data_IF_829427011659
#
_entry.id   IF_829427011659
#
_cell.length_a   1.000
_cell.length_b   1.000
_cell.length_c   1.000
_cell.angle_alpha   90.00
_cell.angle_beta   90.00
_cell.angle_gamma   90.00
#
_symmetry.space_group_name_H-M   'P 1'
#
loop_
_entity.id
_entity.type
_entity.pdbx_description
1 polymer ?
#
# COMPACT_ATOMS: atom_id res chain seq x y z
N UNK A 1 8.64 -25.76 -10.67
CA UNK A 1 7.77 -26.76 -9.22
C UNK A 1 6.68 -27.01 -9.44
N UNK A 2 5.78 -28.29 -9.43
CA UNK A 2 4.54 -28.61 -9.04
C UNK A 2 3.60 -28.13 -7.55
N UNK A 3 2.55 -27.88 -7.67
CA UNK A 3 2.11 -27.63 -6.49
C UNK A 3 0.44 -28.05 -6.28
N UNK A 4 -0.05 -28.78 -5.37
CA UNK A 4 -1.15 -28.72 -4.85
C UNK A 4 -1.57 -28.29 -3.38
N UNK A 5 -2.59 -28.19 -3.29
CA UNK A 5 -3.29 -27.76 -2.11
C UNK A 5 -3.66 -29.30 -1.27
N UNK A 6 -3.13 -29.10 -0.04
CA UNK A 6 -2.94 -30.84 0.68
C UNK A 6 -4.58 -30.79 1.50
N UNK A 7 -4.85 -29.95 2.14
CA UNK A 7 -6.30 -29.42 2.91
C UNK A 7 -7.57 -29.18 1.79
N UNK A 8 -7.37 -29.52 0.71
CA UNK A 8 -8.38 -28.95 0.09
C UNK A 8 -9.86 -30.38 -0.07
N UNK A 9 -10.80 -29.99 0.03
CA UNK A 9 -11.83 -31.20 0.09
C UNK A 9 -12.79 -30.93 -0.88
N UNK A 10 -13.71 -31.66 -1.09
CA UNK A 10 -14.68 -31.33 -2.48
C UNK A 10 -16.02 -31.93 -1.57
N UNK A 11 -16.77 -30.57 -1.52
CA UNK A 11 -18.12 -30.27 -0.83
C UNK A 11 -18.89 -30.23 -1.59
N UNK A 12 -19.94 -31.19 -1.90
CA UNK A 12 -21.20 -31.22 -3.28
C UNK A 12 -20.48 -31.14 -3.74
N UNK A 13 -20.85 -29.41 -4.75
CA UNK A 13 -20.32 -28.74 -6.05
C UNK A 13 -18.91 -28.12 -6.44
N UNK A 14 -18.62 -27.74 -4.99
CA UNK A 14 -17.33 -27.10 -4.82
C UNK A 14 -16.27 -27.59 -3.90
N UNK A 15 -15.22 -27.14 -4.45
CA UNK A 15 -13.82 -27.21 -3.39
C UNK A 15 -13.41 -26.22 -2.65
N UNK A 16 -13.64 -26.56 -1.52
CA UNK A 16 -13.46 -26.04 0.11
C UNK A 16 -11.57 -26.11 0.18
N UNK A 17 -10.98 -24.98 0.23
CA UNK A 17 -9.93 -24.84 0.96
C UNK A 17 -9.67 -24.00 2.00
N UNK A 18 -9.70 -25.25 3.14
CA UNK A 18 -9.36 -24.59 4.60
C UNK A 18 -8.11 -23.69 4.90
N UNK A 19 -7.99 -22.13 5.38
CA UNK A 19 -6.72 -21.62 5.94
C UNK A 19 -6.55 -21.55 6.67
N UNK A 20 -4.88 -21.62 7.25
CA UNK A 20 -4.20 -21.66 8.06
C UNK A 20 -3.56 -20.64 8.04
N UNK A 21 -4.03 -19.73 9.25
CA UNK A 21 -3.20 -18.18 9.74
C UNK A 21 -3.39 -17.50 7.84
N UNK A 22 -4.82 -17.44 7.25
CA UNK A 22 -4.90 -16.70 6.23
C UNK A 22 -5.07 -17.54 4.89
N UNK A 23 -4.05 -18.37 4.97
CA UNK A 23 -2.86 -19.51 4.34
C UNK A 23 -3.12 -20.90 3.69
N UNK A 24 -3.51 -21.69 2.28
CA UNK A 24 -3.61 -22.55 2.62
C UNK A 24 -2.66 -23.45 2.71
N UNK A 25 -2.32 -24.26 3.09
CA UNK A 25 -1.18 -25.33 3.31
C UNK A 25 -0.93 -26.28 1.75
N UNK A 26 0.47 -25.60 1.25
CA UNK A 26 0.78 -26.22 -0.07
C UNK A 26 1.87 -27.06 -0.27
N UNK A 27 1.94 -28.05 -0.72
CA UNK A 27 2.89 -28.78 -1.02
C UNK A 27 3.87 -29.04 -2.43
N UNK A 28 4.71 -29.48 -2.49
CA UNK A 28 5.51 -29.66 -3.47
C UNK A 28 5.01 -30.99 -3.91
N UNK A 29 5.08 -31.15 -5.44
CA UNK A 29 4.34 -32.28 -6.49
C UNK A 29 5.54 -32.46 -7.35
N UNK A 30 5.39 -33.70 -7.68
CA UNK A 30 6.55 -34.15 -8.97
C UNK A 30 5.19 -33.94 -10.59
N UNK A 31 4.08 -33.49 -10.32
CA UNK A 31 3.34 -33.51 -11.54
C UNK A 31 2.01 -32.15 -11.42
N UNK A 32 1.80 -31.98 -12.07
CA UNK A 32 0.69 -31.01 -12.00
C UNK A 32 0.39 -29.59 -12.88
N UNK A 33 -0.27 -28.40 -12.52
CA UNK A 33 -0.02 -27.03 -12.74
C UNK A 33 1.14 -26.45 -11.98
N UNK A 34 2.29 -25.31 -12.37
CA UNK A 34 2.74 -25.10 -11.37
C UNK A 34 1.98 -23.80 -10.66
N UNK A 35 2.27 -23.93 -9.31
CA UNK A 35 1.22 -23.39 -8.71
C UNK A 35 1.49 -21.95 -8.54
N UNK A 36 0.92 -21.26 -8.86
CA UNK A 36 0.99 -19.42 -9.11
C UNK A 36 0.90 -19.30 -7.07
N UNK A 37 0.89 -20.05 -6.48
CA UNK A 37 0.32 -19.71 -4.53
C UNK A 37 1.72 -19.35 -4.18
N UNK A 38 1.51 -18.48 -3.44
CA UNK A 38 2.79 -18.03 -2.38
C UNK A 38 3.19 -19.05 -1.06
N UNK A 39 4.02 -19.00 -0.76
CA UNK A 39 4.53 -20.22 0.69
C UNK A 39 4.78 -19.24 2.08
N UNK A 40 4.28 -18.03 1.45
CA UNK A 40 4.85 -17.03 2.86
C UNK A 40 3.64 -15.92 2.44
N UNK A 41 3.13 -15.39 3.65
CA UNK A 41 2.70 -14.19 3.85
C UNK A 41 3.25 -12.96 3.07
N UNK A 42 2.71 -12.16 2.48
CA UNK A 42 3.47 -11.09 1.75
C UNK A 42 3.56 -10.20 2.89
N UNK A 43 4.89 -10.24 3.71
CA UNK A 43 5.00 -9.66 4.67
C UNK A 43 5.87 -8.14 4.75
N UNK A 44 5.70 -7.95 3.30
CA UNK A 44 6.68 -7.12 2.93
C UNK A 44 6.22 -5.95 3.52
N UNK A 45 6.88 -4.62 4.52
CA UNK A 45 6.37 -3.40 4.95
C UNK A 45 6.21 -2.55 4.43
N UNK A 46 5.12 -1.96 4.26
CA UNK A 46 4.61 -0.97 3.25
C UNK A 46 5.92 0.35 4.02
N UNK A 47 6.62 1.29 3.13
CA UNK A 47 6.97 2.30 3.84
C UNK A 47 6.14 3.60 3.20
N UNK A 48 5.74 4.27 4.45
CA UNK A 48 5.34 6.05 3.43
C UNK A 48 6.18 6.83 3.83
N UNK A 49 6.02 7.52 3.09
CA UNK A 49 6.95 8.90 2.92
C UNK A 49 6.49 10.49 2.52
N UNK A 50 6.89 11.24 2.32
CA UNK A 50 6.22 12.60 1.60
C UNK A 50 7.59 13.07 0.71
N UNK A 51 6.88 12.76 -0.33
CA UNK A 51 7.70 13.30 -1.48
C UNK A 51 8.21 15.19 -1.30
N UNK A 52 9.25 15.50 -1.49
CA UNK A 52 9.53 17.10 -1.03
C UNK A 52 9.81 17.73 -1.98
N UNK A 53 10.21 16.89 -3.01
CA UNK A 53 10.18 17.16 -4.52
C UNK A 53 9.30 17.56 -5.13
N UNK A 54 8.27 16.69 -4.90
CA UNK A 54 6.76 16.88 -5.88
C UNK A 54 6.32 18.31 -4.93
N UNK A 55 6.69 18.67 -3.75
CA UNK A 55 5.72 19.61 -2.79
C UNK A 55 6.62 20.78 -3.71
N UNK A 56 8.08 20.75 -3.33
CA UNK A 56 8.59 21.99 -4.48
C UNK A 56 7.99 22.58 -5.52
N UNK A 57 8.26 21.40 -6.78
CA UNK A 57 7.08 21.52 -7.65
C UNK A 57 5.62 22.11 -7.44
N UNK A 58 4.81 21.50 -6.90
CA UNK A 58 3.75 22.04 -6.45
C UNK A 58 3.44 22.90 -6.23
N UNK A 59 4.44 23.87 -5.28
CA UNK A 59 4.14 25.12 -4.51
C UNK A 59 4.26 26.13 -5.83
N UNK A 60 4.44 25.54 -7.51
CA UNK A 60 4.91 26.82 -7.98
C UNK A 60 3.69 26.68 -9.23
N UNK A 61 2.51 25.82 -8.67
CA UNK A 61 1.57 25.19 -9.48
C UNK A 61 0.34 25.48 -8.61
N UNK A 62 -0.84 26.06 -9.90
CA UNK A 62 -2.25 26.52 -9.35
C UNK A 62 -2.58 25.30 -9.04
N UNK A 63 -3.88 25.26 -7.72
CA UNK A 63 -4.15 24.18 -7.23
C UNK A 63 -4.45 23.51 -8.02
N UNK A 64 -5.28 23.02 -9.16
CA UNK A 64 -5.82 21.97 -9.84
C UNK A 64 -4.77 21.18 -10.58
N UNK A 65 -3.51 22.02 -10.89
CA UNK A 65 -2.33 20.75 -11.39
C UNK A 65 -1.38 20.17 -10.40
N UNK A 66 -2.25 20.57 -9.30
CA UNK A 66 -1.11 19.79 -8.27
C UNK A 66 -1.23 18.26 -8.22
N UNK A 67 -0.46 17.22 -7.82
CA UNK A 67 0.29 16.13 -7.85
C UNK A 67 -0.06 15.93 -6.72
N UNK A 68 -0.21 14.12 -6.78
CA UNK A 68 0.35 14.22 -5.12
C UNK A 68 1.26 13.57 -4.66
N UNK A 69 1.72 13.73 -3.61
CA UNK A 69 2.55 13.78 -2.80
C UNK A 69 3.27 12.57 -1.69
N UNK A 70 1.94 12.20 -1.01
CA UNK A 70 2.22 11.27 -0.39
C UNK A 70 2.42 9.76 -1.01
N UNK A 71 3.39 9.28 -0.43
CA UNK A 71 3.50 7.95 -1.30
C UNK A 71 4.06 7.11 -0.50
N UNK A 72 3.39 5.71 -0.74
CA UNK A 72 3.29 4.30 -0.63
C UNK A 72 4.43 3.55 -1.04
N UNK A 73 5.69 2.55 -1.04
CA UNK A 73 6.68 1.91 -1.14
C UNK A 73 6.17 0.13 -0.82
N UNK A 74 5.71 -0.07 -1.60
CA UNK A 74 6.29 -1.95 -1.02
C UNK A 74 6.82 -2.56 -2.80
N UNK A 75 8.41 -2.76 -1.76
CA UNK A 75 9.25 -3.19 -2.41
C UNK A 75 9.32 -2.66 -3.99
N UNK A 76 8.98 -3.20 -5.02
CA UNK A 76 9.59 -1.86 -6.21
C UNK A 76 8.43 -1.35 -6.31
N UNK A 77 7.06 -1.05 -5.66
CA UNK A 77 5.82 -0.79 -6.28
C UNK A 77 6.05 0.43 -5.40
N UNK A 78 5.36 2.25 -6.26
CA UNK A 78 5.21 3.07 -5.62
C UNK A 78 3.65 3.60 -5.81
N UNK A 79 3.05 3.83 -5.09
CA UNK A 79 1.43 4.54 -5.02
C UNK A 79 1.40 5.96 -4.35
N UNK A 80 0.81 6.59 -4.98
CA UNK A 80 0.68 8.16 -4.40
C UNK A 80 -0.80 8.77 -4.14
N UNK A 81 -0.64 9.05 -3.55
CA UNK A 81 -2.10 9.61 -3.05
C UNK A 81 -2.22 11.36 -2.16
N UNK A 82 -3.03 11.94 -2.27
CA UNK A 82 -3.46 13.04 -1.32
C UNK A 82 -3.79 12.85 -0.60
N UNK A 83 -4.52 11.73 0.43
CA UNK A 83 -4.50 11.40 1.41
C UNK A 83 -5.11 9.65 1.80
N UNK A 84 -4.78 9.28 2.80
CA UNK A 84 -4.20 7.82 3.39
C UNK A 84 -4.66 7.88 4.88
N UNK A 85 -5.37 6.34 5.02
CA UNK A 85 -5.18 6.03 6.32
C UNK A 85 -4.39 4.28 6.87
N UNK A 86 -4.32 4.32 7.74
CA UNK A 86 -3.82 2.95 8.24
C UNK A 86 -4.29 2.57 9.27
N UNK A 87 -5.19 1.47 8.63
CA UNK A 87 -5.72 0.81 9.97
C UNK A 87 -5.55 -0.02 11.01
N UNK A 88 -3.87 0.28 11.62
CA UNK A 88 -3.32 -0.53 12.17
C UNK A 88 -2.26 -0.03 12.71
N UNK A 89 -1.17 -1.06 13.59
CA UNK A 89 0.17 -0.65 13.97
C UNK A 89 1.27 0.28 13.15
N UNK A 90 1.38 1.19 13.46
CA UNK A 90 2.72 2.01 12.53
C UNK A 90 4.08 2.30 13.15
N UNK A 91 5.25 2.12 12.71
CA UNK A 91 6.66 2.68 13.35
C UNK A 91 7.00 4.19 12.36
N UNK A 92 7.56 4.93 13.35
CA UNK A 92 7.84 6.16 12.35
C UNK A 92 9.47 6.30 12.94
N UNK A 93 9.74 6.26 11.26
CA UNK A 93 11.37 6.14 11.54
C UNK A 93 11.79 7.60 11.36
N UNK A 94 12.88 7.89 12.03
CA UNK A 94 14.29 9.06 11.50
C UNK A 94 15.27 8.40 11.89
N UNK A 95 16.37 8.42 10.17
CA UNK A 95 17.10 7.86 10.16
C UNK A 95 18.46 8.61 8.96
N UNK A 96 19.13 9.73 9.86
CA UNK A 96 19.90 10.70 8.88
C UNK A 96 20.83 10.09 8.52
N UNK A 97 21.47 9.16 8.65
CA UNK A 97 22.51 8.59 7.87
C UNK A 97 22.43 7.51 6.74
N UNK A 98 21.08 6.81 7.07
CA UNK A 98 20.91 6.32 6.18
C UNK A 98 19.53 6.08 6.01
N UNK A 99 19.19 6.99 4.47
CA UNK A 99 17.59 6.87 3.78
C UNK A 99 17.17 5.83 3.78
N UNK A 100 15.86 6.23 3.51
CA UNK A 100 15.02 4.48 2.73
C UNK A 100 15.35 4.21 1.71
N UNK A 101 16.11 5.37 0.50
CA UNK A 101 16.55 4.66 -0.43
C UNK A 101 18.02 5.08 -0.07
N UNK A 102 19.17 3.96 -0.09
CA UNK A 102 20.40 3.91 -0.33
C UNK A 102 20.93 5.13 -1.79
N UNK A 103 20.43 4.82 -2.34
CA UNK A 103 20.97 5.06 -4.15
C UNK A 103 20.94 6.33 -4.61
N UNK A 104 20.28 7.40 -4.14
CA UNK A 104 19.45 8.72 -4.54
C UNK A 104 19.67 9.92 -3.23
N UNK A 105 20.09 10.91 -3.67
CA UNK A 105 19.73 12.47 -2.63
C UNK A 105 18.79 13.19 -2.51
N UNK A 106 17.55 12.63 -2.84
CA UNK A 106 16.43 13.01 -2.67
C UNK A 106 15.81 11.90 -1.85
N UNK A 107 16.19 10.70 -1.26
CA UNK A 107 15.73 10.27 0.04
C UNK A 107 15.00 10.46 0.89
N UNK A 108 13.43 10.23 1.68
CA UNK A 108 13.73 10.44 2.42
C UNK A 108 14.00 10.04 4.09
N UNK A 109 14.31 10.62 4.81
CA UNK A 109 15.21 10.43 6.47
C UNK A 109 14.37 10.10 7.24
N UNK A 110 13.48 10.84 7.17
CA UNK A 110 11.47 10.31 7.71
C UNK A 110 10.69 9.39 6.90
N UNK A 111 10.02 8.13 7.45
CA UNK A 111 9.14 7.19 7.05
C UNK A 111 8.26 6.50 7.85
N UNK A 112 6.79 5.83 7.45
CA UNK A 112 6.60 5.24 8.37
C UNK A 112 6.63 3.75 8.26
N UNK A 113 6.98 3.07 8.50
CA UNK A 113 6.75 1.86 8.36
C UNK A 113 5.22 0.91 8.82
N UNK A 114 4.96 0.33 7.85
CA UNK A 114 3.83 -0.69 8.65
C UNK A 114 3.59 -2.10 7.81
N UNK A 115 2.89 -2.57 8.28
CA UNK A 115 2.16 -4.10 8.03
C UNK A 115 0.96 -3.94 7.83
N UNK A 116 -0.03 -3.12 8.55
CA UNK A 116 -1.15 -3.00 8.63
C UNK A 116 -1.70 -2.44 7.02
N UNK A 117 -3.08 -2.53 6.83
CA UNK A 117 -3.83 -2.39 5.67
C UNK A 117 -3.73 -1.25 5.21
N UNK A 118 -3.46 -0.13 4.32
CA UNK A 118 -3.35 0.68 3.76
C UNK A 118 -4.80 1.54 2.67
N UNK A 119 -5.44 2.29 3.04
CA UNK A 119 -6.43 2.61 2.21
C UNK A 119 -6.01 4.26 1.95
N UNK A 120 -6.03 4.29 0.34
CA UNK A 120 -6.18 5.82 0.00
C UNK A 120 -7.46 6.08 0.26
N UNK A 121 -7.37 7.57 0.68
CA UNK A 121 -9.06 8.12 0.90
C UNK A 121 -9.21 9.52 -0.13
N UNK A 122 -10.82 9.51 -0.54
CA UNK A 122 -11.10 11.03 -1.04
C UNK A 122 -10.88 11.98 -0.22
N UNK A 123 -10.91 12.91 -0.77
CA UNK A 123 -11.61 14.55 0.09
C UNK A 123 -12.62 14.51 0.94
N UNK A 124 -13.51 13.31 0.79
CA UNK A 124 -14.89 12.96 1.31
C UNK A 124 -14.80 12.05 2.31
N UNK A 125 -13.41 11.59 2.36
CA UNK A 125 -13.24 10.28 3.73
C UNK A 125 -13.87 8.70 3.18
N UNK A 126 -13.87 8.70 1.52
CA UNK A 126 -14.30 7.47 0.99
C UNK A 126 -13.14 6.95 0.84
N UNK A 127 -13.16 5.40 0.79
CA UNK A 127 -11.64 4.56 -0.12
C UNK A 127 -11.64 4.75 -1.40
N UNK A 128 -10.83 5.52 -2.05
CA UNK A 128 -10.41 5.78 -3.60
C UNK A 128 -9.37 4.89 -4.32
N UNK A 129 -9.34 4.23 -5.11
CA UNK A 129 -8.61 3.31 -6.16
C UNK A 129 -7.34 4.39 -6.09
N UNK A 130 -6.00 5.15 -6.00
CA UNK A 130 -4.72 5.49 -6.27
C UNK A 130 -4.51 5.57 -7.91
N UNK A 131 -4.93 6.89 -8.48
CA UNK A 131 -4.46 7.27 -9.95
C UNK A 131 -5.59 8.14 -10.24
N UNK A 132 -6.17 9.37 -9.41
CA UNK A 132 -7.11 10.42 -10.26
C UNK A 132 -6.26 11.47 -10.03
N UNK A 133 -5.89 12.62 -11.09
CA UNK A 133 -5.74 13.82 -11.22
C UNK A 133 -6.58 14.56 -10.27
N UNK A 134 -6.00 15.34 -9.63
CA UNK A 134 -7.27 16.75 -8.94
C UNK A 134 -8.33 17.29 -9.33
N UNK A 135 -9.08 17.00 -10.39
CA UNK A 135 -9.50 17.39 -11.09
C UNK A 135 -11.37 17.21 -10.93
N UNK A 136 -11.39 16.53 -9.57
CA UNK A 136 -12.47 16.12 -8.92
C UNK A 136 -12.72 16.97 -7.60
N UNK A 137 -11.87 17.24 -7.41
CA UNK A 137 -11.27 17.62 -5.87
C UNK A 137 -12.38 19.20 -5.57
N UNK A 138 -13.82 19.24 -4.83
CA UNK A 138 -13.83 20.49 -4.26
C UNK A 138 -12.63 21.14 -4.08
N UNK A 139 -12.46 22.64 -4.29
CA UNK A 139 -11.54 23.80 -3.70
C UNK A 139 -11.08 23.99 -2.47
N UNK A 140 -10.19 23.78 -2.10
CA UNK A 140 -10.12 23.49 -0.45
C UNK A 140 -10.68 24.69 0.38
N UNK A 141 -11.82 25.14 0.22
CA UNK A 141 -12.18 26.06 0.80
C UNK A 141 -13.36 25.05 1.61
N UNK A 142 -13.64 23.74 1.38
CA UNK A 142 -14.36 22.45 1.66
C UNK A 142 -13.72 21.23 2.26
N UNK A 143 -12.52 21.30 2.61
CA UNK A 143 -11.75 20.44 3.36
C UNK A 143 -12.77 20.25 5.03
N UNK A 144 -13.67 19.18 4.94
CA UNK A 144 -14.42 19.23 6.42
C UNK A 144 -13.40 18.55 7.47
N UNK A 145 -12.88 19.67 8.05
CA UNK A 145 -12.18 19.10 9.44
C UNK A 145 -12.76 18.04 10.31
N UNK A 146 -12.69 16.28 9.92
CA UNK A 146 -13.23 15.42 10.58
C UNK A 146 -12.52 15.27 12.30
N UNK A 147 -13.35 16.36 13.09
CA UNK A 147 -13.59 16.26 14.33
C UNK A 147 -13.33 14.31 15.24
N UNK A 148 -12.35 14.27 14.91
CA UNK A 148 -12.21 12.67 16.06
C UNK A 148 -13.67 12.53 17.40
N UNK A 149 -14.36 12.03 17.46
CA UNK A 149 -15.08 11.74 18.88
C UNK A 149 -14.09 11.68 20.17
#
# INVERSE_FOLDING_TARGET
MFRYCTAAYKGKRFWHIPLFNGMPKIVEAKRGPKGLWYRRERSAASNIYINKDQIRKNSKLEAELREPVIVVEQGKRKEYGYQMEIAGPCRIVYSPDRSLHSENKTNPVVWIETHSQIKFMDVNGEPHKCRVPYQHLPTAKKMPVRTVP
#
